data_IF_123604005532
#
_entry.id   IF_123604005532
#
_cell.length_a   1.000
_cell.length_b   1.000
_cell.length_c   1.000
_cell.angle_alpha   90.00
_cell.angle_beta   90.00
_cell.angle_gamma   90.00
#
_symmetry.space_group_name_H-M   'P 1'
#
loop_
_entity.id
_entity.type
_entity.pdbx_description
1 polymer ?
#
# COMPACT_ATOMS: atom_id res chain seq x y z
N UNK A 1 -7.48 1.39 -39.78
CA UNK A 1 -7.28 2.03 -38.56
C UNK A 1 -6.59 1.45 -37.66
N UNK A 2 -5.69 1.84 -37.59
CA UNK A 2 -4.81 0.58 -36.67
C UNK A 2 -4.38 1.26 -35.13
N UNK A 3 -5.74 0.56 -34.12
CA UNK A 3 -5.52 0.62 -32.74
C UNK A 3 -4.35 0.18 -32.39
N UNK A 4 -3.17 1.04 -31.96
CA UNK A 4 -1.97 0.73 -30.72
C UNK A 4 -2.36 0.25 -29.86
N UNK A 5 -2.28 -1.25 -29.36
CA UNK A 5 -2.27 -1.48 -27.83
C UNK A 5 -1.32 -1.29 -26.92
N UNK A 6 -1.50 -0.15 -26.09
CA UNK A 6 -0.47 0.08 -24.85
C UNK A 6 -0.64 -0.68 -23.95
N UNK A 7 0.63 -1.98 -24.29
CA UNK A 7 0.81 -2.56 -22.87
C UNK A 7 1.71 -1.58 -22.34
N UNK A 8 1.22 -0.92 -20.89
CA UNK A 8 1.55 -0.55 -19.86
C UNK A 8 2.22 -1.57 -18.63
N UNK A 9 3.60 -1.17 -17.96
CA UNK A 9 3.84 -2.14 -17.12
C UNK A 9 2.84 -1.49 -15.12
N UNK A 10 2.42 -2.68 -15.44
CA UNK A 10 1.78 -2.83 -13.80
C UNK A 10 2.89 -2.61 -12.98
N UNK A 11 3.37 -1.56 -12.32
CA UNK A 11 4.46 -1.28 -11.19
C UNK A 11 3.46 -1.74 -10.15
N UNK A 12 3.81 -2.85 -9.62
CA UNK A 12 3.24 -3.77 -8.54
C UNK A 12 4.23 -2.84 -7.14
N UNK A 13 3.12 -2.08 -6.26
CA UNK A 13 3.86 -1.59 -5.04
C UNK A 13 2.61 -2.84 -4.02
N UNK A 14 3.24 -3.82 -3.81
CA UNK A 14 2.94 -4.57 -2.92
C UNK A 14 4.33 -5.20 -2.55
N UNK A 15 4.98 -4.58 -1.82
CA UNK A 15 5.65 -5.70 -0.39
C UNK A 15 4.67 -5.95 0.30
N UNK A 16 5.11 -7.38 1.15
CA UNK A 16 4.57 -8.36 2.22
C UNK A 16 3.47 -8.48 2.23
N UNK A 17 2.75 -9.89 1.33
CA UNK A 17 2.58 -11.52 1.82
C UNK A 17 3.17 -12.69 0.82
N UNK A 18 3.98 -12.06 -0.32
CA UNK A 18 4.28 -13.14 -0.87
C UNK A 18 5.83 -14.09 -0.16
N UNK A 19 6.40 -13.66 0.89
CA UNK A 19 7.90 -13.61 1.33
C UNK A 19 7.97 -14.92 2.48
N UNK A 20 6.58 -15.55 2.97
CA UNK A 20 6.50 -16.89 3.45
C UNK A 20 6.25 -17.91 2.80
N UNK A 21 6.56 -18.52 1.59
CA UNK A 21 6.56 -19.80 1.16
C UNK A 21 7.59 -20.55 0.40
N UNK A 22 8.76 -19.85 0.68
CA UNK A 22 9.92 -20.51 -0.09
C UNK A 22 11.25 -20.21 0.82
N UNK A 23 11.15 -20.75 2.32
CA UNK A 23 12.16 -20.51 3.22
C UNK A 23 12.23 -22.24 3.51
N UNK A 24 13.34 -23.07 2.75
CA UNK A 24 13.45 -24.58 2.92
C UNK A 24 14.88 -23.96 4.16
N UNK A 25 14.06 -24.79 4.97
CA UNK A 25 15.12 -24.84 6.49
C UNK A 25 16.99 -25.71 6.19
N UNK A 26 17.75 -24.84 6.49
CA UNK A 26 19.02 -25.36 6.65
C UNK A 26 19.17 -25.14 7.49
N UNK A 27 20.13 -26.41 8.30
CA UNK A 27 20.75 -26.72 9.74
C UNK A 27 21.67 -26.12 10.02
N UNK A 28 21.94 -25.99 10.95
CA UNK A 28 23.09 -25.11 11.65
C UNK A 28 24.40 -25.48 11.26
N UNK A 29 25.63 -25.52 10.92
CA UNK A 29 27.10 -26.07 11.19
C UNK A 29 27.49 -25.11 11.98
N UNK A 30 28.32 -25.59 13.15
CA UNK A 30 29.03 -24.80 13.76
C UNK A 30 30.68 -24.56 13.22
N UNK A 31 31.64 -23.65 13.55
CA UNK A 31 32.33 -22.95 13.24
C UNK A 31 33.39 -22.21 14.39
N UNK A 32 33.88 -22.96 14.94
CA UNK A 32 35.10 -22.75 15.98
C UNK A 32 36.20 -21.63 15.63
N UNK A 33 36.18 -20.49 16.76
CA UNK A 33 37.11 -19.18 17.00
C UNK A 33 38.48 -19.66 17.97
N UNK A 34 39.32 -20.20 17.58
CA UNK A 34 39.96 -20.11 18.58
C UNK A 34 40.95 -18.90 19.18
N UNK A 35 41.59 -18.63 20.28
CA UNK A 35 41.92 -17.69 20.51
C UNK A 35 43.22 -17.66 20.60
N UNK A 36 44.20 -16.70 20.30
CA UNK A 36 45.50 -16.15 20.77
C UNK A 36 45.58 -14.96 21.04
N UNK A 37 46.32 -14.72 22.33
CA UNK A 37 46.72 -13.43 22.49
C UNK A 37 48.10 -12.96 22.50
N UNK A 38 48.60 -11.81 22.39
CA UNK A 38 50.29 -11.02 22.56
C UNK A 38 50.06 -9.80 22.97
N UNK A 39 49.42 -8.85 23.73
CA UNK A 39 50.73 -8.18 24.46
C UNK A 39 51.77 -7.94 23.99
N UNK A 40 51.73 -6.16 24.33
CA UNK A 40 52.90 -5.47 24.34
C UNK A 40 52.65 -4.47 24.84
N UNK A 41 52.83 -3.98 25.99
CA UNK A 41 52.42 -2.70 27.04
C UNK A 41 53.06 -0.86 26.17
N UNK A 42 51.88 -0.02 26.97
CA UNK A 42 52.21 1.25 27.80
C UNK A 42 52.77 2.57 26.88
N UNK A 43 52.25 3.85 27.27
CA UNK A 43 52.14 4.32 28.18
C UNK A 43 50.70 5.64 28.29
N UNK A 44 50.26 6.15 29.15
CA UNK A 44 49.27 7.05 29.98
C UNK A 44 49.85 8.35 29.55
N UNK A 45 48.61 8.82 28.70
CA UNK A 45 48.10 10.28 28.32
C UNK A 45 46.88 10.51 28.82
N UNK A 46 46.59 11.49 29.98
CA UNK A 46 45.33 12.22 30.89
C UNK A 46 45.38 13.44 29.73
N UNK A 47 44.01 13.20 29.51
CA UNK A 47 43.61 15.03 29.55
C UNK A 47 41.59 14.46 30.03
N UNK A 48 41.81 15.60 31.47
CA UNK A 48 40.16 15.86 31.84
C UNK A 48 39.56 16.88 31.07
N UNK A 49 38.27 17.29 31.33
CA UNK A 49 37.05 16.86 30.47
C UNK A 49 36.78 18.49 30.12
N UNK A 50 36.30 18.19 28.93
CA UNK A 50 35.10 19.27 28.37
C UNK A 50 34.34 18.74 27.32
N UNK A 51 33.02 18.88 27.53
CA UNK A 51 31.97 19.37 26.47
C UNK A 51 32.01 18.66 25.50
N UNK A 52 31.07 17.70 24.60
CA UNK A 52 29.65 17.90 23.54
C UNK A 52 29.45 16.45 23.22
N UNK A 53 28.91 15.86 23.74
CA UNK A 53 27.56 14.75 23.78
C UNK A 53 26.49 15.42 23.69
N UNK A 54 26.02 16.08 23.20
CA UNK A 54 24.60 16.50 23.23
C UNK A 54 24.48 17.44 22.40
N UNK A 55 24.59 16.88 21.10
CA UNK A 55 23.86 17.52 19.85
C UNK A 55 24.17 16.23 18.67
N UNK A 56 23.13 15.73 18.69
CA UNK A 56 22.15 14.71 18.03
C UNK A 56 20.93 14.23 18.13
N UNK A 57 20.22 15.44 18.37
CA UNK A 57 18.79 15.23 18.52
C UNK A 57 18.61 14.54 16.88
N UNK A 58 17.82 13.82 16.20
CA UNK A 58 17.37 13.44 15.07
C UNK A 58 16.73 14.85 14.76
N UNK A 59 17.36 15.06 13.74
CA UNK A 59 17.09 16.51 12.73
C UNK A 59 14.79 16.29 12.74
N UNK A 60 14.18 16.75 12.84
CA UNK A 60 12.69 16.31 12.17
C UNK A 60 12.88 16.60 10.98
N UNK A 61 12.75 16.25 10.01
CA UNK A 61 12.20 16.15 8.39
C UNK A 61 11.19 16.88 8.47
N UNK A 62 11.34 18.43 8.54
CA UNK A 62 9.92 19.27 8.51
C UNK A 62 9.22 18.00 6.67
N UNK A 63 8.18 17.93 6.99
CA UNK A 63 7.35 17.63 5.79
C UNK A 63 6.94 18.56 5.13
N UNK A 64 7.31 18.95 4.29
CA UNK A 64 6.93 20.59 3.88
C UNK A 64 6.13 20.09 2.56
N UNK A 65 4.94 20.13 3.21
CA UNK A 65 3.45 19.73 2.19
C UNK A 65 3.34 20.55 1.57
N UNK A 66 3.35 20.95 0.02
CA UNK A 66 2.88 21.56 -1.25
C UNK A 66 1.73 21.64 -1.58
N UNK A 67 0.37 21.89 -1.12
CA UNK A 67 -0.71 22.04 -1.56
C UNK A 67 -1.03 22.32 -3.27
N UNK A 68 -0.26 23.40 -3.91
CA UNK A 68 -0.18 23.19 -5.53
C UNK A 68 0.62 21.52 -5.99
N UNK A 69 0.97 20.86 -5.56
CA UNK A 69 2.15 19.74 -5.92
C UNK A 69 0.82 18.93 -5.92
N UNK A 70 0.06 18.55 -4.61
CA UNK A 70 -1.17 18.00 -4.44
C UNK A 70 -2.29 17.99 -5.43
N UNK A 71 -2.48 19.54 -5.54
CA UNK A 71 -3.22 19.85 -7.18
C UNK A 71 -3.00 19.43 -8.09
N UNK A 72 -1.71 19.74 -8.89
CA UNK A 72 -1.25 18.98 -9.87
C UNK A 72 -1.63 17.40 -10.39
N UNK A 73 -1.33 16.71 -8.95
CA UNK A 73 -2.01 15.24 -9.23
C UNK A 73 -3.16 14.72 -9.52
N UNK A 74 -3.98 15.71 -8.85
CA UNK A 74 -5.22 16.33 -8.71
C UNK A 74 -6.09 16.17 -10.01
N UNK A 75 -5.47 17.53 -10.62
CA UNK A 75 -5.73 18.10 -11.96
C UNK A 75 -6.09 16.85 -13.57
N UNK A 76 -5.64 16.08 -12.86
CA UNK A 76 -4.96 14.65 -13.65
C UNK A 76 -6.10 13.63 -14.18
N UNK A 77 -7.41 13.99 -12.92
CA UNK A 77 -8.65 13.17 -12.29
C UNK A 77 -9.40 13.09 -14.20
N UNK A 78 -10.08 12.21 -14.29
CA UNK A 78 -10.25 11.85 -15.62
C UNK A 78 -11.90 12.38 -14.94
N UNK A 79 -12.66 12.94 -15.90
CA UNK A 79 -14.31 13.46 -15.83
C UNK A 79 -15.15 12.85 -16.70
N UNK A 80 -16.11 12.25 -16.08
CA UNK A 80 -17.60 11.84 -17.03
C UNK A 80 -17.88 13.20 -18.04
N UNK A 81 -19.31 12.56 -18.42
CA UNK A 81 -19.32 13.98 -19.71
C UNK A 81 -20.38 14.50 -19.02
N UNK A 82 -20.88 14.52 -17.71
CA UNK A 82 -21.76 15.10 -16.62
C UNK A 82 -20.25 16.38 -15.92
N UNK A 83 -19.45 16.02 -16.28
CA UNK A 83 -18.07 16.71 -15.48
C UNK A 83 -18.03 15.90 -13.85
N UNK A 84 -18.59 15.27 -13.75
CA UNK A 84 -18.37 14.48 -12.47
C UNK A 84 -16.61 13.74 -12.55
N UNK A 85 -15.97 13.11 -11.54
CA UNK A 85 -14.91 12.17 -11.53
C UNK A 85 -15.22 11.15 -11.78
N UNK A 86 -14.54 10.65 -12.52
CA UNK A 86 -14.48 8.59 -12.77
C UNK A 86 -13.90 8.15 -11.90
N UNK A 87 -14.84 7.47 -10.58
CA UNK A 87 -14.33 7.15 -9.55
C UNK A 87 -14.13 5.63 -10.36
N UNK A 88 -12.37 5.13 -10.05
CA UNK A 88 -12.47 3.80 -10.56
C UNK A 88 -10.55 3.73 -9.73
N UNK A 89 -10.44 2.70 -10.28
CA UNK A 89 -8.64 2.18 -9.79
C UNK A 89 -7.20 3.28 -10.12
N UNK A 90 -7.71 4.06 -11.15
CA UNK A 90 -6.78 5.60 -11.48
C UNK A 90 -6.99 6.57 -10.54
N UNK A 91 -8.28 6.96 -10.57
CA UNK A 91 -8.64 7.81 -9.32
C UNK A 91 -8.11 7.62 -7.88
N UNK A 92 -7.97 6.33 -7.77
CA UNK A 92 -7.18 5.85 -6.44
C UNK A 92 -5.99 6.05 -6.43
N UNK A 93 -4.86 5.71 -7.30
CA UNK A 93 -3.87 5.86 -7.35
C UNK A 93 -3.20 7.13 -7.34
N UNK A 94 -4.29 8.26 -8.06
CA UNK A 94 -4.10 9.66 -8.15
C UNK A 94 -4.31 10.17 -6.29
N UNK A 95 -4.96 9.61 -5.89
CA UNK A 95 -5.58 9.59 -4.49
C UNK A 95 -4.13 9.36 -3.60
N UNK A 96 -4.05 8.03 -3.69
CA UNK A 96 -3.06 7.52 -3.25
C UNK A 96 -1.31 8.24 -3.09
N UNK A 97 -0.94 9.29 -4.61
CA UNK A 97 0.28 9.76 -5.04
C UNK A 97 -0.18 11.33 -3.76
N UNK A 98 -1.44 11.52 -4.13
CA UNK A 98 -1.64 13.07 -3.23
C UNK A 98 -1.39 13.26 -1.79
N UNK A 99 -2.44 11.85 -0.89
CA UNK A 99 -2.07 11.55 0.40
C UNK A 99 -0.83 11.29 0.44
N UNK A 100 0.04 10.52 -0.11
CA UNK A 100 1.28 10.04 0.25
C UNK A 100 2.42 11.63 0.11
N UNK A 101 2.10 12.59 -0.81
CA UNK A 101 2.61 14.33 -1.16
C UNK A 101 2.54 14.80 0.32
N UNK A 102 1.15 14.74 0.89
CA UNK A 102 0.37 16.04 2.05
C UNK A 102 1.41 15.01 3.25
N UNK A 103 1.52 13.58 3.34
CA UNK A 103 2.13 13.20 4.71
C UNK A 103 0.78 12.78 6.06
N UNK A 104 1.57 12.11 7.02
CA UNK A 104 0.10 12.13 8.25
C UNK A 104 0.54 13.93 8.65
N UNK A 105 -0.74 13.96 10.04
CA UNK A 105 -0.59 14.78 10.83
C UNK A 105 0.11 16.52 9.67
N UNK A 106 -1.47 16.59 8.39
CA UNK A 106 -1.56 17.59 8.31
C UNK A 106 -2.11 19.17 8.93
N UNK A 107 -1.67 20.33 8.70
CA UNK A 107 -1.99 21.26 9.65
C UNK A 107 -3.36 21.53 8.97
N UNK A 108 -4.70 21.74 9.60
CA UNK A 108 -5.65 21.84 9.23
C UNK A 108 -6.05 22.90 8.06
N UNK A 109 -5.33 24.15 8.17
CA UNK A 109 -4.80 25.38 7.51
C UNK A 109 -4.19 25.05 5.78
N UNK A 110 -3.62 24.04 6.07
CA UNK A 110 -3.04 23.67 4.63
C UNK A 110 -3.79 22.46 3.58
N UNK A 111 -4.42 21.91 4.76
CA UNK A 111 -5.53 21.34 4.02
C UNK A 111 -6.68 22.21 3.32
N UNK A 112 -7.26 22.74 4.41
CA UNK A 112 -7.88 24.42 3.62
C UNK A 112 -7.28 24.68 2.50
N UNK A 113 -6.44 25.14 2.48
CA UNK A 113 -5.99 25.66 1.40
C UNK A 113 -5.90 24.91 0.50
N UNK A 114 -5.62 23.46 0.46
CA UNK A 114 -5.85 22.23 -0.93
C UNK A 114 -7.30 22.71 -1.67
N UNK A 115 -8.21 22.48 -0.69
CA UNK A 115 -9.27 22.51 -0.36
C UNK A 115 -9.80 23.98 -1.56
N UNK A 116 -9.14 24.96 -1.46
CA UNK A 116 -9.35 26.20 -1.96
C UNK A 116 -9.06 26.36 -3.46
N UNK A 117 -7.82 25.69 -3.47
CA UNK A 117 -6.97 25.50 -4.65
C UNK A 117 -7.67 24.58 -5.83
N UNK A 118 -8.17 23.44 -5.38
CA UNK A 118 -9.43 22.25 -6.18
C UNK A 118 -10.45 23.19 -6.33
N UNK A 119 -11.05 24.29 -5.41
CA UNK A 119 -12.19 24.84 -5.74
C UNK A 119 -12.10 25.92 -6.84
N UNK A 120 -10.98 26.67 -7.01
CA UNK A 120 -10.12 27.43 -8.21
C UNK A 120 -10.26 26.67 -9.70
N UNK A 121 -9.71 25.52 -9.60
CA UNK A 121 -9.13 24.89 -10.26
C UNK A 121 -10.30 23.93 -12.00
N UNK A 122 -11.09 23.51 -10.55
CA UNK A 122 -12.77 22.78 -11.08
C UNK A 122 -13.91 23.28 -10.89
N UNK A 123 -14.71 23.59 -12.01
CA UNK A 123 -16.31 23.65 -11.64
C UNK A 123 -16.75 23.30 -10.05
N UNK A 124 -17.56 23.87 -9.44
CA UNK A 124 -17.72 24.29 -8.31
C UNK A 124 -18.61 22.78 -7.94
N UNK A 125 -19.16 22.38 -8.92
CA UNK A 125 -20.06 21.25 -8.31
C UNK A 125 -18.92 19.84 -8.42
N UNK A 126 -18.02 19.75 -9.56
CA UNK A 126 -16.69 18.87 -9.64
C UNK A 126 -16.16 19.04 -8.18
N UNK A 127 -15.70 20.41 -7.69
CA UNK A 127 -14.53 20.82 -6.78
C UNK A 127 -15.02 20.48 -5.58
N UNK A 128 -16.28 20.25 -5.77
CA UNK A 128 -17.19 19.64 -4.43
C UNK A 128 -16.85 18.29 -4.00
N UNK A 129 -17.06 17.43 -5.36
CA UNK A 129 -17.18 15.92 -5.10
C UNK A 129 -15.51 16.05 -4.78
N UNK A 130 -14.64 16.39 -5.80
CA UNK A 130 -13.41 15.73 -5.54
C UNK A 130 -12.68 16.30 -4.11
N UNK A 131 -13.09 17.16 -3.24
CA UNK A 131 -12.82 17.81 -1.99
C UNK A 131 -13.20 16.51 -1.29
N UNK A 132 -14.93 16.63 -1.29
CA UNK A 132 -14.94 15.49 -0.50
C UNK A 132 -14.27 14.02 -0.56
N UNK A 133 -13.93 13.11 -1.78
CA UNK A 133 -13.56 12.55 -2.00
C UNK A 133 -12.00 12.40 -1.42
N UNK A 134 -11.62 13.21 -1.38
CA UNK A 134 -10.05 13.54 -1.27
C UNK A 134 -10.08 13.62 0.32
N UNK A 135 -10.82 14.45 0.91
CA UNK A 135 -10.55 14.31 2.41
C UNK A 135 -10.94 13.08 3.11
N UNK A 136 -12.08 12.28 2.88
CA UNK A 136 -12.54 11.18 2.65
C UNK A 136 -11.21 10.10 3.24
N UNK A 137 -10.71 9.92 1.63
CA UNK A 137 -10.16 9.05 1.69
C UNK A 137 -8.44 9.90 2.39
N UNK A 138 -8.08 10.59 2.58
CA UNK A 138 -7.04 10.98 3.84
C UNK A 138 -7.05 10.46 4.94
N UNK A 139 -8.60 10.85 5.35
CA UNK A 139 -9.00 9.88 6.57
C UNK A 139 -8.69 8.75 6.78
N UNK A 140 -9.25 7.58 5.96
CA UNK A 140 -8.96 6.44 5.56
C UNK A 140 -7.80 6.18 5.48
N UNK A 141 -6.20 6.77 4.99
CA UNK A 141 -5.04 6.39 4.62
C UNK A 141 -4.46 6.55 5.98
N UNK A 142 -4.65 7.61 6.96
CA UNK A 142 -4.37 7.54 8.53
C UNK A 142 -4.99 6.35 9.41
N UNK A 143 -6.35 5.97 9.28
CA UNK A 143 -6.77 5.12 9.72
C UNK A 143 -5.90 3.66 9.26
N UNK A 144 -5.82 3.73 7.95
CA UNK A 144 -5.13 2.50 8.02
C UNK A 144 -3.91 2.39 7.88
N UNK A 145 -3.06 3.55 8.49
CA UNK A 145 -1.93 3.20 8.64
C UNK A 145 -1.77 2.70 9.91
N UNK A 146 -2.50 3.21 10.76
CA UNK A 146 -2.80 2.91 12.45
C UNK A 146 -3.18 1.59 12.58
N UNK A 147 -3.95 1.27 12.27
CA UNK A 147 -4.58 -0.50 11.54
C UNK A 147 -3.52 -1.20 11.34
N UNK A 148 -2.58 -0.72 10.29
CA UNK A 148 -1.28 -1.54 9.88
C UNK A 148 -0.58 -1.88 10.82
N UNK A 149 -0.14 -0.87 12.06
CA UNK A 149 1.19 -0.64 12.77
C UNK A 149 0.50 -1.17 14.11
N UNK A 150 -1.12 -1.44 14.07
CA UNK A 150 -2.01 -2.21 15.33
C UNK A 150 -1.36 -3.33 15.39
N UNK A 151 -1.87 -3.66 13.71
CA UNK A 151 -1.94 -5.82 13.20
C UNK A 151 -0.33 -6.17 13.05
N UNK A 152 0.49 -5.12 12.64
CA UNK A 152 2.17 -5.73 12.87
C UNK A 152 2.66 -6.20 14.15
N UNK A 153 2.62 -4.97 15.18
CA UNK A 153 2.83 -5.56 16.55
C UNK A 153 1.82 -6.46 17.43
N UNK A 154 0.90 -6.94 16.95
CA UNK A 154 0.16 -7.66 17.32
C UNK A 154 0.23 -9.29 16.95
N UNK A 155 1.73 -9.30 16.29
CA UNK A 155 1.87 -11.11 15.80
C UNK A 155 0.53 -12.15 15.20
N UNK A 156 0.30 -12.00 14.01
CA UNK A 156 -0.27 -13.47 12.82
C UNK A 156 -1.70 -13.38 13.31
N UNK A 157 -2.38 -12.16 12.97
CA UNK A 157 -3.73 -12.43 12.08
C UNK A 157 -3.84 -13.07 11.35
N UNK A 158 -4.64 -14.38 10.27
CA UNK A 158 -5.09 -14.96 9.55
C UNK A 158 -5.53 -13.64 8.35
N UNK A 159 -4.38 -13.63 7.31
CA UNK A 159 -4.79 -12.97 6.37
C UNK A 159 -5.63 -12.77 5.37
N UNK A 160 -7.03 -13.30 5.63
CA UNK A 160 -8.33 -13.45 5.16
C UNK A 160 -9.10 -12.41 6.36
N UNK A 161 -8.78 -12.58 7.56
CA UNK A 161 -9.23 -11.92 8.55
C UNK A 161 -8.79 -10.46 8.39
N UNK A 162 -7.52 -10.17 8.18
CA UNK A 162 -6.77 -8.92 7.59
C UNK A 162 -7.47 -8.32 6.23
N UNK A 163 -7.59 -8.58 5.41
CA UNK A 163 -8.77 -8.27 3.97
C UNK A 163 -10.21 -8.07 4.83
N UNK A 164 -10.55 -8.48 5.66
CA UNK A 164 -11.94 -8.42 5.97
C UNK A 164 -12.51 -7.22 6.60
N UNK A 165 -11.01 -7.07 7.52
CA UNK A 165 -11.15 -5.97 8.30
C UNK A 165 -10.46 -4.59 7.61
N UNK A 166 -9.79 -4.84 7.01
CA UNK A 166 -9.26 -3.60 6.15
C UNK A 166 -10.46 -3.15 4.82
N UNK A 167 -11.12 -4.24 4.47
CA UNK A 167 -12.17 -3.88 3.91
C UNK A 167 -13.46 -3.02 4.67
N UNK A 168 -13.71 -3.62 5.25
CA UNK A 168 -14.66 -2.42 6.55
C UNK A 168 -13.99 -1.74 7.02
N UNK A 169 -12.71 -1.17 7.04
CA UNK A 169 -12.43 0.11 7.18
C UNK A 169 -12.34 0.62 6.46
N UNK A 170 -11.98 0.40 4.88
CA UNK A 170 -12.54 1.20 4.11
C UNK A 170 -13.60 1.56 3.45
N UNK A 171 -14.66 0.63 4.07
CA UNK A 171 -16.26 1.18 4.04
C UNK A 171 -16.51 2.13 5.02
N UNK A 172 -16.29 1.73 6.40
CA UNK A 172 -16.30 3.15 7.38
C UNK A 172 -16.31 4.69 6.86
N UNK A 173 -15.46 4.43 6.10
CA UNK A 173 -14.15 6.03 5.52
C UNK A 173 -15.27 6.28 4.35
N UNK A 174 -15.35 5.60 3.62
CA UNK A 174 -15.55 5.88 2.22
C UNK A 174 -16.60 5.38 1.44
N UNK A 175 -18.19 5.12 1.93
CA UNK A 175 -19.03 3.81 2.10
C UNK A 175 -18.60 3.26 0.92
N UNK A 176 -20.07 2.08 0.80
CA UNK A 176 -19.86 1.23 0.37
C UNK A 176 -19.46 1.08 -1.56
N UNK A 177 -20.06 2.56 -2.03
CA UNK A 177 -19.98 2.63 -3.20
C UNK A 177 -18.80 3.04 -3.62
N UNK A 178 -18.08 3.85 -2.98
CA UNK A 178 -16.82 4.55 -3.01
C UNK A 178 -15.93 3.20 -3.00
N UNK A 179 -15.78 2.75 -2.19
CA UNK A 179 -15.09 1.70 -1.79
C UNK A 179 -14.95 0.59 -2.94
N UNK A 180 -16.23 -0.22 -3.58
CA UNK A 180 -16.45 -0.91 -4.85
C UNK A 180 -15.63 -0.33 -5.98
N UNK A 181 -15.33 1.06 -6.25
CA UNK A 181 -15.29 1.93 -7.09
C UNK A 181 -13.88 1.68 -7.14
N UNK A 182 -13.47 2.29 -6.18
CA UNK A 182 -11.89 2.72 -6.09
C UNK A 182 -11.19 0.96 -5.46
N UNK A 183 -11.58 -0.15 -5.03
CA UNK A 183 -10.90 -0.88 -4.12
C UNK A 183 -11.29 -2.32 -5.40
N UNK A 184 -12.69 -2.39 -5.99
CA UNK A 184 -13.30 -3.40 -6.15
C UNK A 184 -12.19 -4.33 -7.04
N UNK A 185 -11.17 -4.17 -7.79
CA UNK A 185 -10.86 -4.68 -8.69
C UNK A 185 -9.60 -5.66 -7.67
N UNK A 186 -9.13 -4.39 -7.03
CA UNK A 186 -8.17 -4.91 -5.68
C UNK A 186 -8.92 -5.99 -4.91
N UNK A 187 -9.95 -5.64 -4.39
CA UNK A 187 -10.88 -6.98 -3.96
C UNK A 187 -11.05 -8.53 -4.55
N UNK A 188 -11.27 -8.10 -6.15
CA UNK A 188 -11.48 -9.37 -6.65
C UNK A 188 -10.39 -10.13 -6.58
N UNK A 189 -8.89 -9.20 -6.98
CA UNK A 189 -7.38 -10.47 -6.66
C UNK A 189 -6.95 -10.66 -5.42
N UNK A 190 -7.28 -9.87 -4.22
CA UNK A 190 -7.02 -10.44 -3.09
C UNK A 190 -7.95 -11.95 -2.58
N UNK A 191 -9.40 -11.68 -2.97
CA UNK A 191 -10.40 -13.24 -2.91
C UNK A 191 -9.66 -14.75 -3.62
N UNK A 192 -9.29 -13.73 -4.93
CA UNK A 192 -8.79 -15.40 -5.77
C UNK A 192 -7.14 -15.53 -4.85
N UNK A 193 -6.54 -14.56 -4.67
CA UNK A 193 -5.10 -15.30 -4.04
C UNK A 193 -5.29 -16.33 -2.52
N UNK A 194 -6.29 -15.44 -2.05
CA UNK A 194 -6.71 -16.20 -0.93
C UNK A 194 -7.26 -17.43 -0.55
N UNK A 195 -8.26 -17.47 -1.43
CA UNK A 195 -8.89 -18.89 -1.96
C UNK A 195 -7.80 -19.58 -2.78
N UNK A 196 -7.47 -19.61 -3.64
CA UNK A 196 -5.79 -20.21 -3.96
C UNK A 196 -4.93 -20.63 -3.04
N UNK A 197 -4.37 -19.82 -1.77
CA UNK A 197 -3.71 -20.12 -1.00
C UNK A 197 -4.03 -21.48 -0.24
N UNK A 198 -5.49 -20.88 0.52
CA UNK A 198 -6.26 -21.89 1.00
C UNK A 198 -6.09 -23.51 0.07
N UNK A 199 -6.62 -23.40 -0.68
CA UNK A 199 -6.97 -24.79 -1.40
C UNK A 199 -5.74 -25.22 -2.05
N UNK A 200 -4.60 -24.95 -2.18
CA UNK A 200 -3.34 -25.05 -2.68
C UNK A 200 -2.54 -25.22 -1.38
N UNK A 201 -2.87 -25.13 -0.28
CA UNK A 201 -2.06 -25.16 0.38
C UNK A 201 -1.22 -26.94 1.08
N UNK A 202 -2.39 -27.35 0.89
CA UNK A 202 -1.68 -29.16 0.72
C UNK A 202 -0.57 -29.85 0.02
N UNK A 203 0.38 -30.10 1.18
CA UNK A 203 1.53 -30.67 -0.13
C UNK A 203 1.54 -31.39 -0.82
N UNK A 204 0.08 -32.46 -0.93
CA UNK A 204 0.50 -33.61 -0.89
C UNK A 204 -0.74 -33.58 -2.12
N UNK A 205 -1.30 -32.74 -3.09
CA UNK A 205 -1.79 -32.72 -4.06
C UNK A 205 -1.16 -32.63 -5.09
N UNK A 206 -1.40 -33.33 -6.47
CA UNK A 206 -0.95 -33.66 -7.74
C UNK A 206 -0.99 -32.33 -8.41
N UNK A 207 -0.31 -32.52 -9.33
CA UNK A 207 -0.49 -31.47 -10.48
C UNK A 207 -1.96 -31.55 -10.85
N UNK A 208 -2.25 -32.35 -11.55
CA UNK A 208 -3.56 -32.35 -12.16
C UNK A 208 -4.59 -31.59 -11.41
N UNK A 209 -4.49 -32.01 -9.87
CA UNK A 209 -5.46 -31.16 -9.02
C UNK A 209 -4.63 -29.79 -8.86
N UNK A 210 -3.80 -29.68 -8.80
CA UNK A 210 -3.77 -28.03 -8.90
C UNK A 210 -4.24 -27.57 -9.51
N UNK A 211 -4.17 -28.29 -11.18
CA UNK A 211 -4.51 -27.47 -12.24
C UNK A 211 -5.34 -27.29 -12.40
N UNK A 212 -6.80 -27.91 -11.45
CA UNK A 212 -8.57 -28.10 -11.41
C UNK A 212 -8.45 -27.37 -10.60
N UNK A 213 -8.04 -27.15 -9.31
CA UNK A 213 -8.29 -26.11 -8.32
C UNK A 213 -7.81 -24.70 -8.90
N UNK A 214 -6.99 -24.44 -9.70
CA UNK A 214 -6.71 -23.23 -10.32
C UNK A 214 -7.43 -23.09 -11.29
N UNK A 215 -8.02 -23.42 -12.18
CA UNK A 215 -9.06 -23.44 -12.60
C UNK A 215 -10.21 -22.97 -12.83
N UNK A 216 -10.81 -23.92 -11.22
CA UNK A 216 -11.72 -23.66 -10.85
C UNK A 216 -11.95 -21.81 -9.95
N UNK A 217 -11.04 -21.87 -9.34
CA UNK A 217 -10.83 -20.50 -8.66
C UNK A 217 -11.06 -19.41 -9.68
N UNK A 218 -10.27 -19.87 -10.84
CA UNK A 218 -9.69 -18.58 -12.22
C UNK A 218 -11.36 -17.87 -12.54
N UNK A 219 -12.21 -19.55 -12.98
CA UNK A 219 -13.47 -19.23 -13.25
C UNK A 219 -14.34 -18.61 -12.75
N UNK A 220 -14.21 -18.81 -11.16
CA UNK A 220 -15.15 -18.29 -10.29
C UNK A 220 -14.89 -16.43 -10.11
N UNK A 221 -13.26 -16.04 -10.47
CA UNK A 221 -13.15 -14.57 -9.98
C UNK A 221 -13.06 -13.95 -11.44
N UNK A 222 -13.24 -14.61 -12.33
CA UNK A 222 -12.67 -14.13 -14.02
C UNK A 222 -13.26 -14.63 -15.26
N UNK A 223 -14.88 -14.79 -14.91
CA UNK A 223 -15.49 -15.59 -15.83
C UNK A 223 -15.42 -15.30 -17.11
N UNK A 224 -15.11 -13.87 -17.25
CA UNK A 224 -15.11 -13.30 -18.53
C UNK A 224 -13.46 -13.33 -19.18
N UNK A 225 -12.40 -13.98 -18.72
CA UNK A 225 -11.22 -14.28 -19.19
C UNK A 225 -11.60 -15.42 -20.10
N UNK A 226 -11.00 -14.95 -21.59
CA UNK A 226 -10.64 -15.80 -23.08
C UNK A 226 -10.13 -17.33 -22.63
N UNK A 227 -9.17 -17.81 -21.44
CA UNK A 227 -8.23 -18.73 -21.52
C UNK A 227 -9.20 -19.62 -20.12
N UNK A 228 -10.59 -19.35 -20.12
CA UNK A 228 -11.35 -19.82 -19.27
C UNK A 228 -12.75 -20.59 -20.17
N UNK A 229 -12.83 -20.66 -20.53
CA UNK A 229 -13.97 -20.85 -22.28
C UNK A 229 -13.65 -22.12 -22.63
N UNK A 230 -12.25 -23.19 -22.45
CA UNK A 230 -11.95 -23.65 -23.35
C UNK A 230 -11.51 -25.35 -21.86
N UNK A 231 -11.88 -25.68 -21.30
CA UNK A 231 -12.28 -26.64 -20.36
C UNK A 231 -13.60 -26.70 -19.78
#
# INVERSE_FOLDING_TARGET
>A
MRIKQFLFPVALIIPILLALVLMKPSSPTQTTAEQTAEDIHRPVVALSPTESILKNSPQVVENNFDPALALTLLSEVALDENGGPIVNSQLRRQLDNAVQLMGRDQNPAELDKLGELITQAFKADTAKIINQILFQYYAYKIAEEDYTKTVYLGGSGDPSQNIKNLNSLRESYLGHELTEKLFGEENIYQNYIAELTERLSSPDLSEAIRANITAEVRKKYYPNDPDTSGL
#
